data_IF_978572801069
#
_entry.id   IF_978572801069
#
_cell.length_a   1.000
_cell.length_b   1.000
_cell.length_c   1.000
_cell.angle_alpha   90.00
_cell.angle_beta   90.00
_cell.angle_gamma   90.00
#
_symmetry.space_group_name_H-M   'P 1'
#
loop_
_entity.id
_entity.type
_entity.pdbx_description
1 polymer ?
#
# COMPACT_ATOMS: atom_id res chain seq x y z
N UNK A 1 11.76 -11.39 -1.95
CA UNK A 1 10.27 -10.88 -1.87
C UNK A 1 9.49 -11.46 -1.24
N UNK A 2 8.95 -12.72 -2.29
CA UNK A 2 8.34 -14.06 -2.12
C UNK A 2 9.61 -15.09 -2.02
N UNK A 3 8.80 -16.35 -1.21
CA UNK A 3 9.60 -17.51 -0.80
C UNK A 3 9.24 -18.05 -1.79
N UNK A 4 9.01 -17.97 -3.54
CA UNK A 4 9.22 -18.79 -4.39
C UNK A 4 10.01 -18.38 -5.42
N UNK A 5 10.95 -18.85 -5.87
CA UNK A 5 12.26 -18.56 -6.38
C UNK A 5 11.96 -18.61 -7.79
N UNK A 6 11.10 -19.35 -8.63
CA UNK A 6 11.08 -19.29 -9.57
C UNK A 6 9.51 -18.69 -9.97
N UNK A 7 8.59 -18.55 -8.83
CA UNK A 7 7.55 -17.95 -9.66
C UNK A 7 7.22 -16.62 -10.12
N UNK A 8 6.14 -16.63 -11.15
CA UNK A 8 6.12 -15.92 -11.59
C UNK A 8 5.32 -14.63 -10.79
N UNK A 9 5.56 -13.10 -11.03
CA UNK A 9 5.14 -12.05 -10.60
C UNK A 9 4.55 -11.08 -11.42
N UNK A 10 3.42 -10.31 -11.23
CA UNK A 10 3.25 -9.41 -11.78
C UNK A 10 3.22 -8.19 -11.10
N UNK A 11 3.86 -6.90 -11.52
CA UNK A 11 3.49 -5.80 -11.61
C UNK A 11 1.94 -5.01 -11.43
N UNK A 12 1.44 -5.06 -10.59
CA UNK A 12 0.00 -4.38 -10.11
C UNK A 12 0.05 -2.92 -10.56
N UNK A 13 0.91 -1.95 -10.27
CA UNK A 13 1.18 -0.63 -10.34
C UNK A 13 3.00 -0.23 -9.60
N UNK A 14 3.24 0.44 -9.97
CA UNK A 14 4.63 1.64 -9.78
C UNK A 14 4.30 2.94 -9.91
N UNK A 15 5.02 3.42 -8.64
CA UNK A 15 5.35 5.30 -8.71
C UNK A 15 6.38 5.25 -8.44
N UNK A 16 6.50 6.80 -7.70
CA UNK A 16 7.50 7.28 -6.92
C UNK A 16 7.87 6.79 -5.60
N UNK A 17 6.59 6.23 -5.29
CA UNK A 17 6.74 5.54 -3.91
C UNK A 17 7.53 4.40 -3.47
N UNK A 18 6.73 3.57 -4.06
CA UNK A 18 6.82 1.89 -4.75
C UNK A 18 6.37 1.06 -5.40
N UNK A 19 6.39 0.27 -5.32
CA UNK A 19 5.91 -0.72 -6.26
C UNK A 19 4.78 -1.61 -5.45
N UNK A 20 3.78 -2.20 -6.13
CA UNK A 20 2.98 -3.47 -5.83
C UNK A 20 2.99 -4.47 -6.81
N UNK A 21 2.86 -5.65 -6.56
CA UNK A 21 3.35 -6.85 -6.96
C UNK A 21 2.40 -8.26 -6.68
N UNK A 22 2.16 -9.53 -7.27
CA UNK A 22 0.92 -9.45 -7.03
C UNK A 22 1.90 -11.39 -7.73
N UNK A 23 1.93 -11.87 -6.44
CA UNK A 23 2.61 -13.78 -7.02
C UNK A 23 1.64 -14.51 -7.56
N UNK A 24 1.65 -14.77 -8.96
CA UNK A 24 0.53 -16.22 -9.49
C UNK A 24 0.49 -17.07 -9.20
N UNK A 25 1.10 -17.66 -8.46
CA UNK A 25 1.01 -18.90 -7.66
C UNK A 25 0.45 -18.48 -6.39
N UNK A 26 0.54 -18.25 -5.66
CA UNK A 26 0.06 -18.46 -4.21
C UNK A 26 -1.04 -17.16 -4.50
N UNK A 27 -0.72 -15.94 -5.34
CA UNK A 27 -1.78 -15.03 -5.25
C UNK A 27 -1.90 -13.80 -3.77
N UNK A 28 -0.64 -13.96 -3.03
CA UNK A 28 -0.38 -13.13 -2.27
C UNK A 28 0.14 -11.45 -2.87
N UNK A 29 0.27 -10.93 -2.48
CA UNK A 29 0.40 -9.39 -2.31
C UNK A 29 1.21 -8.30 -1.88
N UNK A 30 2.00 -8.40 -2.89
CA UNK A 30 3.85 -7.34 -1.69
C UNK A 30 3.51 -6.22 -2.17
N UNK A 31 3.72 -5.27 -0.96
CA UNK A 31 3.36 -3.49 -1.10
C UNK A 31 5.00 -3.07 -0.97
N UNK A 32 5.58 -2.77 -1.80
CA UNK A 32 7.03 -2.51 -1.17
C UNK A 32 7.40 -1.14 -1.80
N UNK A 33 7.70 0.04 -0.31
CA UNK A 33 7.73 1.18 -0.16
C UNK A 33 8.99 1.31 0.60
N UNK A 34 10.16 1.86 -0.09
CA UNK A 34 11.36 2.19 0.87
C UNK A 34 12.23 0.80 0.77
N UNK A 35 12.31 0.99 2.05
CA UNK A 35 12.60 -0.59 3.39
C UNK A 35 11.53 -1.42 3.98
N UNK A 36 10.37 -1.18 3.05
CA UNK A 36 9.42 -1.82 3.75
C UNK A 36 9.06 -3.13 2.80
N UNK A 37 8.22 -3.76 3.37
CA UNK A 37 7.76 -5.13 2.32
C UNK A 37 6.50 -5.62 3.00
N UNK A 38 5.41 -5.46 2.94
CA UNK A 38 4.34 -5.63 3.39
C UNK A 38 3.93 -6.84 2.20
N UNK A 39 3.88 -8.15 2.81
CA UNK A 39 3.06 -9.10 2.02
C UNK A 39 1.46 -9.15 2.89
N UNK A 40 0.39 -9.32 1.65
CA UNK A 40 -0.59 -9.53 2.25
C UNK A 40 -1.87 -10.20 1.26
N UNK A 41 -2.94 -11.05 2.11
CA UNK A 41 -3.81 -11.77 1.03
C UNK A 41 -4.94 -10.18 0.19
N UNK A 42 -5.42 -10.73 -0.75
CA UNK A 42 -6.75 -9.94 -0.81
C UNK A 42 -7.02 -9.14 0.13
N UNK A 43 -7.75 -9.97 1.27
CA UNK A 43 -8.41 -9.13 2.62
C UNK A 43 -7.71 -8.48 3.22
N UNK A 44 -6.81 -8.92 3.41
CA UNK A 44 -6.22 -7.49 4.29
C UNK A 44 -5.82 -6.41 3.00
N UNK A 45 -5.28 -6.12 2.10
CA UNK A 45 -4.96 -5.61 0.77
C UNK A 45 -6.24 -4.87 0.59
N UNK A 46 -7.46 -5.24 0.65
CA UNK A 46 -8.45 -4.07 0.78
C UNK A 46 -8.97 -3.78 2.40
N UNK A 47 -8.78 -4.23 3.55
CA UNK A 47 -8.88 -3.70 4.34
C UNK A 47 -7.86 -2.53 4.72
N UNK A 48 -6.76 -2.50 3.99
CA UNK A 48 -5.16 -1.35 4.32
C UNK A 48 -5.96 -0.71 2.92
N UNK A 49 -6.53 -0.62 1.91
CA UNK A 49 -6.97 0.29 1.00
C UNK A 49 -8.36 1.00 1.67
N UNK A 50 -9.22 0.25 2.34
CA UNK A 50 -10.27 1.09 3.17
C UNK A 50 -9.51 2.06 3.87
N UNK A 51 -8.31 1.68 4.88
CA UNK A 51 -8.25 2.18 5.73
C UNK A 51 -7.21 3.48 5.92
N UNK A 52 -6.64 3.34 4.37
CA UNK A 52 -5.90 4.88 3.74
C UNK A 52 -7.15 5.75 3.13
N UNK A 53 -7.72 5.14 2.26
CA UNK A 53 -9.21 5.93 2.00
C UNK A 53 -9.64 7.21 3.01
N UNK A 54 -10.29 5.84 4.44
CA UNK A 54 -11.02 6.99 5.27
C UNK A 54 -10.05 7.84 5.97
N UNK A 55 -8.59 7.67 5.72
CA UNK A 55 -7.25 8.80 6.41
C UNK A 55 -8.01 10.05 5.28
N UNK A 56 -7.72 9.56 4.27
CA UNK A 56 -7.96 10.54 3.34
C UNK A 56 -9.57 11.38 3.24
N UNK A 57 -10.09 11.17 3.31
CA UNK A 57 -11.71 11.81 3.93
C UNK A 57 -11.75 12.31 4.88
N UNK A 58 -10.86 11.75 5.91
CA UNK A 58 -10.64 12.48 7.08
C UNK A 58 -9.23 13.37 7.81
N UNK A 59 -8.80 13.85 6.53
CA UNK A 59 -7.16 13.83 6.59
C UNK A 59 -6.88 14.99 8.03
N UNK A 60 -7.76 15.89 8.17
CA UNK A 60 -7.39 16.51 9.29
C UNK A 60 -7.49 15.78 10.96
N UNK A 61 -7.59 14.73 10.97
CA UNK A 61 -7.78 13.74 12.17
C UNK A 61 -6.47 13.08 12.15
N UNK A 62 -5.82 13.49 10.80
CA UNK A 62 -4.47 12.31 11.17
C UNK A 62 -2.65 12.90 10.64
N UNK A 63 -3.67 14.76 11.06
CA UNK A 63 -2.03 15.15 10.32
C UNK A 63 -1.19 15.51 11.35
N UNK A 64 -0.24 15.50 11.81
CA UNK A 64 0.98 15.71 12.78
C UNK A 64 1.78 16.65 12.28
N UNK A 65 2.25 17.91 13.38
CA UNK A 65 2.85 18.86 13.16
C UNK A 65 4.37 18.61 13.87
N UNK A 66 5.56 17.81 13.04
CA UNK A 66 6.84 17.51 13.40
C UNK A 66 7.38 18.63 12.65
N UNK A 67 8.16 19.89 14.05
CA UNK A 67 8.91 20.57 13.47
C UNK A 67 8.44 21.98 12.41
N UNK A 68 7.29 21.79 12.42
CA UNK A 68 6.81 23.09 11.32
C UNK A 68 6.73 22.33 9.63
N UNK A 69 6.76 21.20 9.96
CA UNK A 69 6.49 20.40 8.76
C UNK A 69 5.36 19.26 9.39
N UNK A 70 3.98 19.30 8.26
CA UNK A 70 2.60 18.01 8.60
C UNK A 70 3.11 16.82 7.97
N UNK A 71 2.57 16.47 8.57
CA UNK A 71 3.00 14.62 8.57
C UNK A 71 1.69 13.93 8.25
N UNK A 72 1.37 12.70 7.32
CA UNK A 72 0.17 12.05 7.69
C UNK A 72 0.81 10.73 8.48
N UNK A 73 0.25 10.09 9.71
CA UNK A 73 0.54 9.11 10.47
C UNK A 73 -0.54 7.55 10.40
N UNK A 74 0.00 6.48 9.34
CA UNK A 74 -0.50 5.70 9.42
C UNK A 74 0.21 4.24 10.49
N UNK A 75 -0.95 4.24 11.16
CA UNK A 75 -1.21 3.34 12.62
C UNK A 75 -0.25 1.73 12.16
N UNK A 76 0.64 1.12 12.14
CA UNK A 76 1.06 0.00 11.84
C UNK A 76 0.45 -1.31 13.59
N UNK A 77 0.13 -2.37 12.64
CA UNK A 77 -0.23 -3.41 14.12
C UNK A 77 0.75 -3.67 15.10
N UNK A 78 2.10 -3.15 14.56
CA UNK A 78 2.83 -3.16 15.49
C UNK A 78 2.90 -1.82 17.29
N UNK A 79 2.96 -2.26 18.57
CA UNK A 79 2.66 -1.52 19.18
C UNK A 79 3.88 -0.21 19.08
N UNK A 80 3.69 1.10 19.29
CA UNK A 80 4.79 2.32 19.07
C UNK A 80 5.28 2.39 17.56
N UNK A 81 5.05 1.06 16.75
CA UNK A 81 5.78 2.08 15.09
C UNK A 81 4.62 2.21 14.07
N UNK A 82 5.04 3.12 13.93
CA UNK A 82 4.18 3.86 12.95
C UNK A 82 4.67 4.45 11.49
N UNK A 83 3.96 4.59 10.31
CA UNK A 83 4.63 4.99 8.95
C UNK A 83 4.32 6.07 9.18
N UNK A 84 5.14 7.06 8.59
CA UNK A 84 4.74 8.75 8.66
C UNK A 84 5.47 9.41 7.11
N UNK A 85 4.33 9.92 6.74
CA UNK A 85 4.16 10.41 5.41
C UNK A 85 4.17 11.69 5.06
N UNK A 86 4.79 12.87 4.50
CA UNK A 86 4.46 14.11 3.76
C UNK A 86 3.26 13.99 2.98
N UNK A 87 2.79 14.89 2.72
CA UNK A 87 1.41 14.88 1.85
C UNK A 87 1.52 14.77 0.30
N UNK A 88 2.92 14.38 -0.09
CA UNK A 88 3.28 14.39 -1.56
C UNK A 88 3.30 12.68 -1.64
N UNK A 89 4.41 12.11 -0.59
CA UNK A 89 4.19 10.85 -0.06
C UNK A 89 2.58 9.95 0.07
N UNK A 90 1.89 10.60 0.95
CA UNK A 90 0.44 10.40 1.05
C UNK A 90 -0.14 9.87 -0.47
N UNK A 91 -0.30 10.96 -0.99
CA UNK A 91 -0.84 11.31 -2.30
C UNK A 91 -0.30 10.21 -3.38
N UNK A 92 1.04 10.09 -3.82
CA UNK A 92 1.69 8.43 -4.02
C UNK A 92 1.34 7.41 -3.40
N UNK A 93 1.01 7.05 -2.55
CA UNK A 93 0.50 6.08 -1.72
C UNK A 93 -1.32 5.55 -2.05
N UNK A 94 -2.11 6.33 -2.12
CA UNK A 94 -3.41 6.67 -2.42
C UNK A 94 -3.78 6.24 -4.15
N UNK A 95 -2.85 6.52 -4.75
CA UNK A 95 -2.08 6.40 -6.68
C UNK A 95 -1.78 5.18 -6.34
N UNK A 96 -0.74 4.76 -5.72
CA UNK A 96 -0.22 3.34 -5.63
C UNK A 96 -1.54 2.31 -5.11
N UNK A 97 -2.47 2.63 -4.15
CA UNK A 97 -2.87 1.42 -3.98
C UNK A 97 -4.37 1.59 -4.67
N UNK A 98 -4.76 2.81 -5.33
CA UNK A 98 -5.93 2.55 -6.20
C UNK A 98 -5.93 2.23 -7.36
N UNK A 99 -4.65 2.06 -8.02
CA UNK A 99 -4.21 1.46 -9.52
C UNK A 99 -4.06 0.54 -9.23
N UNK A 100 -3.49 -0.33 -8.08
CA UNK A 100 -3.17 -1.69 -8.08
C UNK A 100 -4.40 -2.61 -7.20
N UNK A 101 -5.82 -1.37 -7.20
CA UNK A 101 -6.91 -2.42 -6.42
C UNK A 101 -7.78 -2.37 -8.33
N UNK A 102 -7.36 -1.05 -9.43
CA UNK A 102 -8.04 -1.42 -10.09
C UNK A 102 -7.80 -2.70 -11.06
N UNK A 103 -6.27 -2.53 -10.89
CA UNK A 103 -5.44 -4.05 -12.05
C UNK A 103 -5.76 -5.65 -11.14
N UNK A 104 -6.13 -4.75 -9.91
CA UNK A 104 -6.25 -6.70 -9.32
C UNK A 104 -8.32 -7.00 -10.21
N UNK A 105 -8.73 -6.14 -9.96
CA UNK A 105 -10.12 -5.99 -10.42
C UNK A 105 -9.72 -6.18 -11.98
N UNK A 106 -9.36 -5.73 -12.65
CA UNK A 106 -9.30 -6.05 -13.95
C UNK A 106 -8.46 -7.33 -14.79
N UNK A 107 -7.95 -8.05 -13.78
CA UNK A 107 -7.18 -9.79 -13.92
C UNK A 107 -8.27 -10.54 -13.24
N UNK A 108 -9.47 -9.99 -12.08
CA UNK A 108 -9.97 -11.13 -12.21
C UNK A 108 -11.06 -11.13 -13.42
N UNK A 109 -11.31 -10.39 -13.90
CA UNK A 109 -12.51 -10.29 -15.18
C UNK A 109 -11.73 -11.50 -16.40
N UNK A 110 -10.53 -11.66 -16.29
CA UNK A 110 -10.00 -12.23 -17.25
C UNK A 110 -9.02 -13.81 -17.06
N UNK A 111 -10.10 -14.66 -15.41
CA UNK A 111 -9.52 -15.60 -14.91
C UNK A 111 -10.74 -16.64 -14.80
#
# INVERSE_FOLDING_TARGET
MFDHYNEKERILHENKLGTIVQCLSCEKISIIINNLNYVCNEQEYNELFKLVENIDQNLEDYIYDIMGVNYVILSTPLDKVNLIFNFNEFENLLELLNQSKYMLDVHKLFH
#
